data_IF_261982118851
#
_entry.id   IF_261982118851
#
_cell.length_a   1.000
_cell.length_b   1.000
_cell.length_c   1.000
_cell.angle_alpha   90.00
_cell.angle_beta   90.00
_cell.angle_gamma   90.00
#
_symmetry.space_group_name_H-M   'P 1'
#
loop_
_entity.id
_entity.type
_entity.pdbx_description
1 polymer ?
#
# COMPACT_ATOMS: atom_id res chain seq x y z
N UNK A 1 -54.25 14.32 -6.65
CA UNK A 1 -54.02 13.48 -5.69
C UNK A 1 -53.39 12.71 -6.56
N UNK A 2 -51.95 13.22 -6.55
CA UNK A 2 -50.95 11.92 -7.03
C UNK A 2 -50.33 11.51 -5.89
N UNK A 3 -50.28 10.21 -6.15
CA UNK A 3 -49.69 9.02 -5.11
C UNK A 3 -48.71 9.07 -5.15
N UNK A 4 -47.28 9.70 -4.76
CA UNK A 4 -45.67 9.25 -5.00
C UNK A 4 -45.97 8.15 -3.98
N UNK A 5 -45.41 7.05 -5.41
CA UNK A 5 -44.94 5.54 -4.36
C UNK A 5 -43.33 5.90 -4.30
N UNK A 6 -43.12 6.00 -2.90
CA UNK A 6 -41.95 5.59 -2.21
C UNK A 6 -41.39 4.05 -2.56
N UNK A 7 -40.96 3.84 -3.54
CA UNK A 7 -40.35 2.57 -3.63
C UNK A 7 -38.96 2.68 -2.61
N UNK A 8 -39.50 2.53 -1.33
CA UNK A 8 -37.69 2.52 -0.30
C UNK A 8 -37.55 0.95 -0.46
N UNK A 9 -36.60 0.36 -1.08
CA UNK A 9 -36.23 -0.91 -1.10
C UNK A 9 -35.70 -0.79 0.63
N UNK A 10 -36.50 -1.50 1.23
CA UNK A 10 -36.04 -2.02 2.27
C UNK A 10 -35.11 -2.54 2.86
N UNK A 11 -33.32 -1.57 3.60
CA UNK A 11 -32.67 -1.94 3.61
C UNK A 11 -32.10 -3.25 4.10
N UNK A 12 -32.99 -3.93 5.07
CA UNK A 12 -32.98 -5.19 5.06
C UNK A 12 -33.04 -6.16 4.36
N UNK A 13 -33.67 -5.96 3.16
CA UNK A 13 -33.89 -7.03 2.00
C UNK A 13 -32.24 -7.61 1.85
N UNK A 14 -31.35 -6.80 2.10
CA UNK A 14 -29.69 -7.32 1.27
C UNK A 14 -29.24 -8.70 2.47
N UNK A 15 -29.82 -8.30 3.69
CA UNK A 15 -29.39 -9.65 4.71
C UNK A 15 -30.46 -10.41 5.31
N UNK A 16 -31.03 -11.49 4.02
CA UNK A 16 -32.14 -12.00 4.11
C UNK A 16 -31.34 -13.35 4.37
N UNK A 17 -30.07 -13.78 4.40
CA UNK A 17 -30.05 -14.74 5.05
C UNK A 17 -28.20 -14.75 5.71
N UNK A 18 -28.03 -15.45 7.05
CA UNK A 18 -26.85 -14.97 8.33
C UNK A 18 -25.53 -14.92 7.50
N UNK A 19 -25.66 -15.75 6.22
CA UNK A 19 -24.42 -15.85 5.68
C UNK A 19 -24.20 -14.43 4.80
N UNK A 20 -25.18 -14.05 4.18
CA UNK A 20 -25.16 -12.50 3.61
C UNK A 20 -24.64 -11.23 4.33
N UNK A 21 -25.53 -11.43 5.82
CA UNK A 21 -24.62 -10.59 6.97
C UNK A 21 -23.56 -10.41 7.01
N UNK A 22 -22.62 -11.16 6.91
CA UNK A 22 -20.81 -11.26 7.21
C UNK A 22 -20.35 -10.95 5.65
N UNK A 23 -20.54 -11.50 4.59
CA UNK A 23 -20.09 -11.37 3.24
C UNK A 23 -20.64 -10.35 2.60
N UNK A 24 -21.08 -9.06 2.74
CA UNK A 24 -21.22 -7.86 2.21
C UNK A 24 -20.58 -7.52 2.72
N UNK A 25 -19.91 -6.61 4.09
CA UNK A 25 -18.77 -6.06 4.75
C UNK A 25 -18.01 -6.35 4.57
N UNK A 26 -17.36 -7.80 4.82
CA UNK A 26 -16.20 -8.99 3.78
C UNK A 26 -16.00 -7.73 2.57
N UNK A 27 -16.71 -8.09 1.48
CA UNK A 27 -16.78 -7.75 0.08
C UNK A 27 -16.36 -5.97 -0.17
N UNK A 28 -17.21 -5.72 0.52
CA UNK A 28 -17.00 -4.13 0.90
C UNK A 28 -15.66 -3.50 1.05
N UNK A 29 -14.75 -4.34 2.33
CA UNK A 29 -13.89 -4.37 3.01
C UNK A 29 -12.48 -4.32 2.17
N UNK A 30 -13.04 -5.80 0.89
CA UNK A 30 -12.09 -6.25 0.14
C UNK A 30 -12.29 -5.57 -1.19
N UNK A 31 -12.86 -5.03 -1.67
CA UNK A 31 -12.76 -3.93 -2.74
C UNK A 31 -12.31 -2.62 -2.28
N UNK A 32 -12.57 -1.95 -1.54
CA UNK A 32 -12.25 -0.79 -0.80
C UNK A 32 -10.33 -0.74 -0.83
N UNK A 33 -10.09 -1.64 0.11
CA UNK A 33 -8.57 -2.60 0.57
C UNK A 33 -8.00 -2.40 -1.29
N UNK A 34 -8.89 -3.12 -1.89
CA UNK A 34 -8.06 -3.14 -3.59
C UNK A 34 -7.99 -2.17 -4.19
N UNK A 35 -9.01 -1.42 -3.86
CA UNK A 35 -8.82 0.02 -5.09
C UNK A 35 -7.93 1.22 -4.43
N UNK A 36 -7.37 0.99 -3.03
CA UNK A 36 -6.34 2.20 -2.51
C UNK A 36 -5.16 1.16 -2.59
N UNK A 37 -4.97 -0.07 -2.60
CA UNK A 37 -3.49 -0.63 -2.59
C UNK A 37 -2.54 -0.83 -4.13
N UNK A 38 -3.65 -0.97 -5.45
CA UNK A 38 -3.61 -0.89 -6.54
C UNK A 38 -2.48 0.09 -7.27
N UNK A 39 -2.81 1.31 -6.52
CA UNK A 39 -1.78 2.79 -6.24
C UNK A 39 -0.26 2.39 -6.69
N UNK A 40 0.47 2.96 -7.80
CA UNK A 40 1.71 2.66 -7.70
C UNK A 40 2.19 3.82 -7.14
N UNK A 41 2.44 2.75 -5.71
CA UNK A 41 3.37 3.62 -4.63
C UNK A 41 5.11 2.70 -4.26
N UNK A 42 5.52 2.99 -3.60
CA UNK A 42 7.00 3.07 -3.46
C UNK A 42 7.13 1.68 -2.79
N UNK A 43 5.88 1.19 -2.31
CA UNK A 43 6.32 -0.26 -1.38
C UNK A 43 5.95 -1.53 -3.02
N UNK A 44 5.02 -0.82 -3.42
CA UNK A 44 4.33 -1.71 -4.71
C UNK A 44 5.80 -2.46 -5.81
N UNK A 45 6.09 -0.93 -6.09
CA UNK A 45 7.91 -0.96 -6.75
C UNK A 45 8.79 -1.76 -6.24
N UNK A 46 9.00 -1.41 -5.22
CA UNK A 46 9.84 -2.59 -4.18
C UNK A 46 9.39 -4.11 -4.09
N UNK A 47 8.61 -4.18 -4.20
CA UNK A 47 7.73 -5.77 -4.27
C UNK A 47 7.89 -6.13 -5.18
N UNK A 48 7.35 -5.58 -6.51
CA UNK A 48 7.83 -5.83 -7.88
C UNK A 48 8.91 -5.89 -7.89
N UNK A 49 10.12 -5.31 -7.96
CA UNK A 49 11.25 -5.41 -7.56
C UNK A 49 12.48 -6.88 -7.58
N UNK A 50 12.13 -7.02 -6.00
CA UNK A 50 11.95 -8.32 -5.60
C UNK A 50 11.38 -9.50 -6.13
N UNK A 51 10.35 -9.40 -7.04
CA UNK A 51 9.77 -10.27 -7.21
C UNK A 51 10.39 -10.39 -8.27
N UNK A 52 10.64 -9.91 -9.36
CA UNK A 52 11.07 -9.90 -10.36
C UNK A 52 12.90 -10.80 -10.60
N UNK A 53 13.88 -10.33 -9.10
CA UNK A 53 14.57 -10.79 -8.77
C UNK A 53 14.75 -11.85 -8.04
N UNK A 54 13.58 -12.49 -7.64
CA UNK A 54 13.14 -13.72 -6.99
C UNK A 54 13.71 -13.72 -5.58
N UNK A 55 13.88 -12.79 -5.13
CA UNK A 55 15.15 -12.40 -3.43
C UNK A 55 13.81 -12.19 -2.52
N UNK A 56 13.75 -13.00 -1.28
CA UNK A 56 13.01 -13.18 -0.10
C UNK A 56 11.25 -13.11 -0.14
N UNK A 57 10.86 -13.20 -1.14
CA UNK A 57 9.31 -12.94 -1.65
C UNK A 57 8.18 -13.16 -0.61
N UNK A 58 8.72 -14.33 -0.09
CA UNK A 58 7.65 -14.77 1.19
C UNK A 58 7.61 -13.96 1.81
N UNK A 59 9.12 -13.66 2.74
CA UNK A 59 9.06 -13.05 3.89
C UNK A 59 8.25 -11.16 3.55
N UNK A 60 8.84 -10.63 2.24
CA UNK A 60 8.24 -9.23 2.30
C UNK A 60 6.93 -9.45 2.35
N UNK A 61 6.03 -10.63 1.24
CA UNK A 61 5.03 -10.72 0.76
C UNK A 61 3.84 -10.74 2.34
N UNK A 62 4.44 -11.56 3.49
CA UNK A 62 4.25 -11.61 4.51
C UNK A 62 4.26 -10.13 5.91
N UNK A 63 4.92 -9.72 5.32
CA UNK A 63 5.72 -8.50 6.46
C UNK A 63 4.65 -7.38 5.64
N UNK A 64 4.29 -7.08 4.62
CA UNK A 64 3.51 -5.75 3.45
C UNK A 64 1.96 -6.45 4.33
N UNK A 65 1.44 -7.74 3.44
CA UNK A 65 0.31 -8.34 4.13
C UNK A 65 0.14 -7.93 5.94
N UNK A 66 0.93 -8.25 6.82
CA UNK A 66 0.72 -8.09 7.85
C UNK A 66 0.91 -6.69 8.58
N UNK A 67 1.67 -5.84 8.17
CA UNK A 67 1.48 -4.41 8.21
C UNK A 67 0.53 -3.69 7.60
N UNK A 68 -0.13 -4.06 6.90
CA UNK A 68 -1.62 -3.35 6.14
C UNK A 68 -2.36 -4.05 6.97
N UNK A 69 -2.60 -5.04 7.43
CA UNK A 69 -3.62 -5.50 8.48
C UNK A 69 -3.41 -4.85 9.67
N UNK A 70 -2.62 -4.95 10.63
CA UNK A 70 -2.21 -4.21 11.84
C UNK A 70 -2.61 -2.54 11.52
N UNK A 71 -2.34 -2.17 10.54
CA UNK A 71 -2.88 -0.62 9.76
C UNK A 71 -4.45 -0.63 10.01
N UNK A 72 -4.90 -1.75 9.21
CA UNK A 72 -6.48 -1.69 9.30
C UNK A 72 -7.06 -2.03 10.42
N UNK A 73 -6.59 -3.02 10.82
CA UNK A 73 -6.69 -3.37 12.16
C UNK A 73 -7.38 -1.88 13.66
N UNK A 74 -6.30 -1.10 13.44
CA UNK A 74 -5.90 -0.13 14.06
C UNK A 74 -7.33 1.12 13.42
N UNK A 75 -7.18 1.27 12.29
CA UNK A 75 -8.03 2.63 11.77
C UNK A 75 -9.63 1.50 12.59
N UNK A 76 -10.00 0.39 12.22
CA UNK A 76 -11.34 0.03 12.36
C UNK A 76 -11.59 -0.09 13.93
N UNK A 77 -10.77 -0.19 14.65
CA UNK A 77 -10.72 -0.09 16.06
C UNK A 77 -11.07 1.20 16.68
N UNK A 78 -10.79 2.67 15.70
CA UNK A 78 -11.13 4.13 15.97
C UNK A 78 -9.43 4.87 15.95
N UNK A 79 -8.36 4.42 16.02
CA UNK A 79 -7.37 5.13 16.29
C UNK A 79 -7.18 5.96 15.63
N UNK A 80 -8.16 6.40 14.21
CA UNK A 80 -7.81 7.61 13.37
C UNK A 80 -7.93 8.68 13.81
N UNK A 81 -8.51 8.96 14.87
CA UNK A 81 -9.17 9.90 15.72
C UNK A 81 -7.85 10.61 16.52
N UNK A 82 -6.74 9.42 17.09
CA UNK A 82 -5.58 9.86 17.88
C UNK A 82 -4.27 10.26 17.07
N UNK A 83 -4.35 9.49 15.93
CA UNK A 83 -3.26 10.07 15.16
C UNK A 83 -3.72 11.64 13.94
N UNK A 84 -4.95 12.08 14.45
CA UNK A 84 -4.74 13.40 13.77
C UNK A 84 -4.90 14.15 15.15
N UNK A 85 -4.88 14.05 16.50
CA UNK A 85 -4.68 14.55 17.56
C UNK A 85 -3.22 14.99 17.58
N UNK A 86 -2.44 14.67 17.10
CA UNK A 86 -0.39 15.19 17.49
C UNK A 86 -0.01 15.08 15.71
N UNK A 87 0.19 16.54 15.43
CA UNK A 87 0.37 16.46 13.74
C UNK A 87 2.26 17.05 13.82
N UNK A 88 2.70 16.68 14.91
CA UNK A 88 3.98 16.87 14.98
C UNK A 88 4.80 15.54 14.41
N UNK A 89 3.57 14.21 14.63
CA UNK A 89 3.74 12.82 14.48
C UNK A 89 4.10 12.67 13.08
N UNK A 90 3.11 13.11 12.51
CA UNK A 90 2.98 13.62 10.87
C UNK A 90 4.06 14.21 10.72
N UNK A 91 4.15 15.56 10.37
CA UNK A 91 5.53 15.88 10.20
C UNK A 91 6.37 14.90 10.25
N UNK A 92 6.91 14.52 11.40
CA UNK A 92 8.28 13.65 11.00
C UNK A 92 8.36 12.44 10.73
N UNK A 93 7.29 11.39 10.12
CA UNK A 93 6.90 10.57 9.42
C UNK A 93 7.14 11.23 7.82
N UNK A 94 6.47 12.40 7.49
CA UNK A 94 6.89 12.97 6.13
C UNK A 94 8.14 13.13 6.01
N UNK A 95 8.69 14.20 6.87
CA UNK A 95 10.17 14.67 6.40
C UNK A 95 11.23 13.48 6.54
N UNK A 96 11.26 11.91 7.01
CA UNK A 96 11.63 10.77 7.23
C UNK A 96 11.52 10.18 6.12
N UNK A 97 10.24 10.21 5.71
CA UNK A 97 9.66 9.34 4.58
C UNK A 97 10.43 9.86 3.36
N UNK A 98 10.26 11.28 2.90
CA UNK A 98 10.69 12.18 1.66
C UNK A 98 12.24 11.96 1.66
N UNK A 99 13.04 11.68 3.09
CA UNK A 99 14.57 11.63 2.58
C UNK A 99 14.59 10.67 2.49
N UNK A 100 13.89 8.91 2.99
CA UNK A 100 14.08 8.10 2.42
C UNK A 100 13.86 7.63 0.94
N UNK A 101 12.68 7.94 0.71
CA UNK A 101 12.77 7.82 -0.42
C UNK A 101 13.40 8.89 -1.61
N UNK A 102 13.50 10.09 -1.63
CA UNK A 102 14.97 10.61 -1.89
C UNK A 102 16.29 9.95 -2.18
N UNK A 103 16.83 9.78 -1.51
CA UNK A 103 18.12 8.56 -1.09
C UNK A 103 17.72 7.55 -1.83
N UNK A 104 16.59 6.78 -1.95
CA UNK A 104 16.13 5.81 -3.34
C UNK A 104 15.77 5.87 -4.36
N UNK A 105 15.16 6.71 -4.45
CA UNK A 105 15.08 7.45 -5.54
C UNK A 105 16.42 7.78 -6.07
N UNK A 106 17.24 8.53 -5.84
CA UNK A 106 18.79 8.68 -6.38
C UNK A 106 19.49 7.48 -6.94
N UNK A 107 19.29 6.77 -5.67
CA UNK A 107 20.23 5.49 -5.59
C UNK A 107 19.51 4.11 -7.10
N UNK A 108 18.36 4.57 -7.42
CA UNK A 108 17.50 4.17 -8.54
C UNK A 108 18.08 4.57 -9.94
N UNK A 109 18.19 6.01 -9.94
CA UNK A 109 19.04 6.93 -11.43
C UNK A 109 20.31 6.52 -11.61
N UNK A 110 20.98 6.89 -10.43
CA UNK A 110 22.53 5.73 -10.20
C UNK A 110 22.50 4.68 -10.96
N UNK A 111 21.69 3.67 -10.67
CA UNK A 111 21.65 2.70 -11.21
C UNK A 111 21.03 2.58 -12.59
N UNK A 112 20.12 3.22 -13.07
CA UNK A 112 19.82 3.67 -14.37
C UNK A 112 20.81 4.19 -15.78
N UNK A 113 21.75 4.82 -15.04
CA UNK A 113 23.10 5.16 -15.31
C UNK A 113 23.91 4.26 -15.79
N UNK A 114 24.16 3.23 -14.91
CA UNK A 114 25.31 2.25 -15.02
C UNK A 114 24.84 1.20 -16.11
N UNK A 115 25.91 1.55 -16.97
CA UNK A 115 25.52 1.35 -18.49
C UNK A 115 26.13 -0.89 -18.72
N UNK A 116 26.84 -1.11 -18.07
CA UNK A 116 27.65 -2.65 -18.54
C UNK A 116 27.28 -3.51 -18.13
N UNK A 117 26.63 -3.89 -17.18
CA UNK A 117 26.05 -5.36 -16.89
C UNK A 117 24.65 -6.05 -16.07
N UNK A 118 24.83 -7.18 -16.57
CA UNK A 118 23.42 -7.43 -15.81
C UNK A 118 23.29 -7.06 -14.19
N UNK A 119 24.39 -7.97 -14.35
CA UNK A 119 24.50 -8.09 -12.81
C UNK A 119 24.83 -6.62 -11.91
N UNK A 120 25.40 -5.22 -12.39
CA UNK A 120 24.85 -4.26 -12.19
C UNK A 120 23.85 -3.74 -11.86
N UNK A 121 22.83 -4.17 -13.00
CA UNK A 121 21.46 -3.61 -12.99
C UNK A 121 20.46 -4.36 -12.29
N UNK A 122 20.41 -5.75 -12.07
CA UNK A 122 19.97 -6.37 -11.53
C UNK A 122 20.31 -5.59 -9.86
N UNK A 123 21.59 -5.34 -9.65
CA UNK A 123 22.22 -5.06 -8.33
C UNK A 123 22.65 -6.46 -7.55
N UNK A 124 23.36 -6.30 -6.70
CA UNK A 124 23.59 -7.41 -5.81
C UNK A 124 22.46 -8.07 -5.02
N UNK A 125 23.06 -9.16 -4.63
CA UNK A 125 21.58 -9.92 -3.79
C UNK A 125 21.76 -8.79 -2.51
N UNK A 126 20.34 -8.83 -2.13
CA UNK A 126 19.90 -8.38 -0.93
C UNK A 126 20.14 -9.23 0.49
N UNK A 127 20.71 -8.53 1.43
CA UNK A 127 20.49 -9.49 2.70
C UNK A 127 18.74 -9.07 3.04
N UNK A 128 18.10 -10.17 3.94
CA UNK A 128 16.99 -10.00 4.26
C UNK A 128 16.50 -8.96 5.19
N UNK A 129 17.87 -8.81 6.17
CA UNK A 129 17.64 -7.87 7.26
C UNK A 129 17.54 -6.16 6.44
N UNK A 130 18.18 -6.00 5.28
CA UNK A 130 18.26 -5.12 4.63
C UNK A 130 16.83 -4.87 3.52
N UNK A 131 16.55 -6.15 3.16
CA UNK A 131 15.04 -6.08 2.75
C UNK A 131 14.00 -5.49 3.33
N UNK A 132 13.82 -6.43 4.88
CA UNK A 132 13.06 -5.94 5.58
C UNK A 132 12.94 -4.64 6.19
N UNK A 133 14.03 -3.94 6.30
CA UNK A 133 14.31 -2.58 6.72
C UNK A 133 14.17 -1.69 5.29
N UNK A 134 14.01 -2.02 4.65
CA UNK A 134 13.46 -1.17 3.15
C UNK A 134 11.79 -1.00 3.17
N UNK A 135 11.37 -2.08 2.85
CA UNK A 135 10.39 -2.38 3.13
C UNK A 135 9.33 -1.80 3.92
N UNK A 136 9.39 -1.94 5.33
CA UNK A 136 9.26 -0.78 6.53
C UNK A 136 9.48 0.24 6.68
N UNK A 137 10.48 0.65 5.89
CA UNK A 137 11.01 2.24 5.99
C UNK A 137 9.72 2.79 4.85
N UNK A 138 9.45 2.02 3.47
CA UNK A 138 8.33 2.33 2.63
C UNK A 138 6.91 2.09 3.33
N UNK A 139 6.29 1.31 4.09
CA UNK A 139 5.07 1.14 4.75
C UNK A 139 5.23 2.05 5.82
N UNK A 140 5.94 2.33 6.49
CA UNK A 140 5.90 2.64 8.35
C UNK A 140 6.60 4.63 8.40
N UNK A 141 7.35 4.57 7.03
CA UNK A 141 7.57 6.38 7.30
C UNK A 141 6.91 6.85 6.20
N UNK A 142 6.17 6.41 5.56
CA UNK A 142 4.60 6.61 4.35
C UNK A 142 3.63 7.05 5.21
N UNK A 143 3.34 8.93 4.85
CA UNK A 143 2.26 9.14 6.03
C UNK A 143 1.14 9.03 4.98
N UNK A 144 0.74 8.78 3.95
CA UNK A 144 -0.13 8.52 3.22
C UNK A 144 -0.88 7.12 3.31
N UNK A 145 -0.22 6.10 3.93
CA UNK A 145 -0.38 4.81 4.41
C UNK A 145 -1.33 5.08 5.68
N UNK A 146 -0.71 5.70 6.51
CA UNK A 146 -1.63 6.19 7.59
C UNK A 146 -2.99 6.99 6.99
N UNK A 147 -2.91 7.83 6.43
CA UNK A 147 -4.26 8.29 5.69
C UNK A 147 -5.24 7.54 5.27
N UNK A 148 -4.68 6.37 4.43
CA UNK A 148 -5.70 5.62 3.67
C UNK A 148 -5.69 4.35 4.08
N UNK A 149 -4.88 3.68 5.15
CA UNK A 149 -5.33 2.38 6.12
C UNK A 149 -5.85 2.98 7.47
N UNK A 150 -5.44 3.74 8.25
CA UNK A 150 -6.24 4.31 9.12
C UNK A 150 -7.56 5.13 9.21
N UNK A 151 -6.89 5.94 8.75
CA UNK A 151 -8.21 7.00 8.68
C UNK A 151 -9.79 6.77 7.73
N UNK A 152 -9.20 6.60 6.39
CA UNK A 152 -9.93 6.32 5.45
C UNK A 152 -10.75 4.99 5.45
N UNK A 153 -9.68 3.71 5.65
CA UNK A 153 -10.05 2.64 6.58
C UNK A 153 -11.14 2.62 7.82
N UNK A 154 -10.69 2.57 8.46
CA UNK A 154 -11.30 3.13 9.47
C UNK A 154 -12.66 3.96 9.65
N UNK A 155 -12.91 5.10 9.10
CA UNK A 155 -13.99 6.01 8.49
C UNK A 155 -15.36 5.33 7.82
N UNK A 156 -14.33 4.25 6.67
CA UNK A 156 -15.90 3.70 5.99
C UNK A 156 -16.11 2.46 7.16
N UNK A 157 -15.20 1.85 8.18
CA UNK A 157 -15.79 0.67 9.15
C UNK A 157 -16.85 1.46 9.85
N UNK A 158 -16.95 2.54 9.80
CA UNK A 158 -17.98 3.41 10.52
C UNK A 158 -19.68 2.83 10.00
N UNK A 159 -19.51 3.03 8.59
CA UNK A 159 -20.86 2.80 8.35
C UNK A 159 -21.56 1.41 8.54
N UNK A 160 -20.28 0.33 8.99
CA UNK A 160 -20.81 -0.90 9.23
C UNK A 160 -21.39 -1.06 10.64
N UNK A 161 -22.55 -1.59 11.24
CA UNK A 161 -22.55 -2.26 12.57
C UNK A 161 -21.69 -2.93 13.13
N UNK A 162 -21.19 -2.36 14.21
CA UNK A 162 -20.00 -2.80 15.53
C UNK A 162 -19.73 -4.52 15.34
N UNK A 163 -20.57 -5.10 15.38
CA UNK A 163 -20.69 -6.65 15.32
C UNK A 163 -19.86 -6.85 13.80
N UNK A 164 -20.01 -6.30 12.49
CA UNK A 164 -19.65 -6.42 11.39
C UNK A 164 -18.20 -6.02 10.78
N UNK A 165 -17.74 -4.83 11.61
CA UNK A 165 -16.14 -4.29 11.45
C UNK A 165 -15.41 -5.63 11.31
N UNK A 166 -15.18 -6.62 12.39
CA UNK A 166 -14.38 -7.40 11.80
C UNK A 166 -13.88 -8.46 10.20
N UNK A 167 -15.51 -8.23 9.78
CA UNK A 167 -15.33 -9.02 8.42
C UNK A 167 -14.97 -8.27 7.59
N UNK A 168 -15.62 -6.88 7.79
CA UNK A 168 -15.27 -5.55 6.90
C UNK A 168 -13.32 -5.40 6.78
N UNK A 169 -12.53 -5.60 8.23
CA UNK A 169 -11.57 -5.51 8.22
C UNK A 169 -10.93 -6.57 7.76
N UNK A 170 -11.16 -8.24 7.86
CA UNK A 170 -10.84 -9.21 7.12
C UNK A 170 -10.62 -9.36 5.77
N UNK A 171 -11.77 -8.60 5.19
CA UNK A 171 -11.99 -8.38 3.64
C UNK A 171 -11.00 -7.50 3.33
N UNK A 172 -10.54 -6.38 3.81
CA UNK A 172 -9.82 -5.41 3.68
C UNK A 172 -8.23 -5.90 3.62
N UNK A 173 -7.54 -6.70 4.66
CA UNK A 173 -6.51 -7.35 4.91
C UNK A 173 -6.27 -8.54 4.23
N UNK A 174 -7.09 -9.24 4.02
CA UNK A 174 -7.79 -10.33 2.79
C UNK A 174 -7.13 -9.87 1.57
N UNK A 175 -7.81 -8.41 0.73
CA UNK A 175 -7.49 -7.63 -0.15
C UNK A 175 -5.35 -7.55 -0.77
N UNK A 176 -5.29 -6.75 0.85
CA UNK A 176 -3.60 -6.40 1.12
C UNK A 176 -2.51 -7.82 0.98
N UNK A 177 -3.05 -8.90 1.09
CA UNK A 177 -2.41 -10.23 1.23
C UNK A 177 -2.16 -11.22 -0.32
N UNK A 178 -3.73 -10.65 -1.10
CA UNK A 178 -3.49 -11.35 -2.32
C UNK A 178 -2.82 -10.31 -3.64
N UNK A 179 -2.92 -9.11 -3.13
CA UNK A 179 -2.47 -8.08 -3.71
C UNK A 179 -0.79 -8.37 -3.88
N UNK A 180 -0.31 -7.95 -2.70
CA UNK A 180 0.94 -8.37 -2.54
C UNK A 180 1.70 -9.32 -3.17
N UNK A 181 1.02 -10.56 -3.10
CA UNK A 181 0.89 -11.87 -3.09
C UNK A 181 1.36 -12.19 -4.92
N UNK A 182 0.37 -11.43 -5.21
CA UNK A 182 -0.22 -11.15 -6.75
C UNK A 182 1.10 -10.63 -7.53
N UNK A 183 1.56 -9.50 -6.67
CA UNK A 183 2.95 -8.74 -7.35
C UNK A 183 4.11 -9.20 -7.18
N UNK A 184 4.16 -10.15 -5.72
CA UNK A 184 5.60 -10.40 -5.63
C UNK A 184 5.82 -11.87 -6.46
N UNK A 185 4.71 -12.30 -6.75
CA UNK A 185 4.68 -13.78 -7.47
C UNK A 185 4.88 -13.63 -8.56
N UNK A 186 3.72 -12.85 -9.03
CA UNK A 186 3.76 -12.67 -10.39
C UNK A 186 4.37 -11.69 -11.16
N UNK A 187 5.24 -11.22 -10.46
CA UNK A 187 6.29 -10.27 -10.99
C UNK A 187 7.23 -11.90 -12.00
N UNK A 188 7.62 -12.75 -11.51
CA UNK A 188 8.33 -13.71 -11.76
C UNK A 188 7.42 -14.16 -13.40
N UNK A 189 6.21 -13.64 -13.93
CA UNK A 189 5.67 -13.64 -15.31
C UNK A 189 6.51 -12.82 -16.11
N UNK A 190 6.86 -11.51 -15.53
CA UNK A 190 7.50 -10.53 -16.59
C UNK A 190 9.08 -10.67 -16.16
N UNK A 191 9.20 -11.99 -15.82
CA UNK A 191 11.08 -11.99 -15.92
C UNK A 191 11.59 -12.39 -17.24
N UNK A 192 11.00 -12.53 -18.24
CA UNK A 192 11.68 -12.65 -20.04
C UNK A 192 11.69 -11.43 -20.34
N UNK A 193 10.39 -10.50 -20.07
CA UNK A 193 10.69 -8.59 -20.52
C UNK A 193 12.10 -8.09 -19.53
N UNK A 194 12.08 -8.99 -18.33
CA UNK A 194 13.82 -8.23 -17.87
C UNK A 194 15.09 -8.76 -18.54
N UNK A 195 15.49 -9.66 -19.54
CA UNK A 195 16.50 -10.33 -19.88
C UNK A 195 17.26 -9.70 -20.12
N UNK A 196 16.42 -8.21 -20.44
CA UNK A 196 17.50 -7.32 -21.64
C UNK A 196 17.89 -6.21 -20.52
N UNK A 197 18.94 -5.71 -20.41
CA UNK A 197 19.63 -4.48 -19.64
C UNK A 197 18.96 -3.54 -19.68
N UNK A 198 18.21 -3.00 -20.74
CA UNK A 198 17.36 -1.96 -21.37
C UNK A 198 15.80 -2.19 -20.08
N UNK A 199 15.49 -3.10 -19.96
CA UNK A 199 14.32 -3.64 -18.92
C UNK A 199 14.52 -3.16 -17.82
N UNK A 200 15.74 -3.39 -17.40
CA UNK A 200 15.99 -2.93 -16.09
C UNK A 200 16.17 -1.42 -16.00
N UNK A 201 17.12 -1.10 -16.70
CA UNK A 201 17.58 0.59 -16.69
C UNK A 201 16.21 1.60 -16.65
N UNK A 202 15.20 1.23 -17.92
CA UNK A 202 13.63 1.72 -17.53
C UNK A 202 13.11 1.50 -16.21
N UNK A 203 13.02 0.41 -15.54
CA UNK A 203 12.66 -0.12 -14.22
C UNK A 203 13.21 1.13 -13.32
N UNK A 204 14.36 1.15 -13.20
CA UNK A 204 15.32 2.00 -12.59
C UNK A 204 14.75 3.45 -12.85
N UNK A 205 14.63 3.73 -13.80
CA UNK A 205 14.38 5.07 -14.18
C UNK A 205 13.11 5.39 -13.59
N UNK A 206 12.18 4.87 -13.65
CA UNK A 206 10.44 4.46 -13.73
C UNK A 206 10.30 4.80 -12.09
N UNK A 207 11.36 3.59 -11.15
CA UNK A 207 11.12 3.86 -9.48
C UNK A 207 12.33 5.04 -9.27
N UNK A 208 13.28 5.63 -9.92
CA UNK A 208 13.67 7.05 -9.57
C UNK A 208 13.02 8.65 -9.66
N UNK A 209 12.14 7.98 -10.61
CA UNK A 209 11.55 9.05 -11.01
C UNK A 209 10.32 9.27 -9.78
N UNK A 210 9.28 7.59 -9.80
CA UNK A 210 8.12 7.85 -8.94
C UNK A 210 8.73 8.21 -7.15
N UNK A 211 9.81 7.26 -7.23
CA UNK A 211 10.76 7.89 -5.76
C UNK A 211 10.54 9.45 -5.64
N UNK A 212 11.22 10.28 -6.03
CA UNK A 212 11.36 11.87 -5.71
C UNK A 212 10.13 12.76 -6.37
N UNK A 213 9.58 12.32 -7.22
CA UNK A 213 8.36 12.43 -7.15
C UNK A 213 7.33 12.66 -6.10
N UNK A 214 7.39 11.27 -5.13
CA UNK A 214 6.75 11.05 -4.46
C UNK A 214 7.48 12.25 -3.01
N UNK A 215 8.88 11.90 -2.84
CA UNK A 215 9.16 12.62 -2.01
C UNK A 215 8.95 14.04 -2.05
N UNK A 216 9.22 14.88 -3.07
CA UNK A 216 9.10 16.07 -3.88
C UNK A 216 7.37 16.50 -3.29
N UNK A 217 6.19 15.25 -3.15
CA UNK A 217 4.83 15.77 -3.01
C UNK A 217 4.91 15.90 -1.31
N UNK A 218 5.76 14.78 -0.32
CA UNK A 218 5.63 14.88 0.98
C UNK A 218 5.61 15.80 1.62
N UNK A 219 7.29 16.46 0.87
CA UNK A 219 7.84 17.85 1.42
C UNK A 219 7.00 18.84 1.18
N UNK A 220 6.32 19.10 -0.21
CA UNK A 220 5.54 20.19 -0.97
C UNK A 220 3.99 20.15 0.63
N UNK A 221 3.48 18.70 1.00
CA UNK A 221 2.40 18.47 1.74
C UNK A 221 2.62 18.75 3.24
N UNK A 222 4.52 18.83 3.48
CA UNK A 222 4.31 19.14 5.14
C UNK A 222 5.01 20.44 5.37
N UNK A 223 5.17 21.42 4.17
CA UNK A 223 5.55 22.48 4.23
C UNK A 223 3.87 23.50 4.36
N UNK A 224 2.82 23.12 3.50
CA UNK A 224 2.01 23.68 3.54
C UNK A 224 0.79 23.77 4.76
N UNK A 225 1.08 22.28 5.43
CA UNK A 225 0.67 22.37 7.14
C UNK A 225 1.75 22.67 8.45
N UNK A 226 2.90 23.81 7.92
CA UNK A 226 3.59 24.23 8.66
C UNK A 226 3.43 25.67 8.67
N UNK A 227 2.90 26.27 7.65
CA UNK A 227 2.10 28.02 7.29
C UNK A 227 0.81 27.92 7.81
#
# INVERSE_FOLDING_TARGET
>A
MIKKNKFSLPVGFLYATPMMSYLVPFCVGFALSASLIVAIGAQNLFVLRQGLKSEHIRVIVLFCGLSDAILIIAGVSGMGAFLTAIPQVSTAFALGGALFLAWYGIKSLLRAKAQDSMTVLQGQPISLKKALATVAAFTWLNPHVYLDTVLLMGTAATAQPIALRPFFAAGAASASFLWFASLGYGARLLQPLFASPRSWQILDLLIGCIMLALAALLLWQGVLHTL
#
